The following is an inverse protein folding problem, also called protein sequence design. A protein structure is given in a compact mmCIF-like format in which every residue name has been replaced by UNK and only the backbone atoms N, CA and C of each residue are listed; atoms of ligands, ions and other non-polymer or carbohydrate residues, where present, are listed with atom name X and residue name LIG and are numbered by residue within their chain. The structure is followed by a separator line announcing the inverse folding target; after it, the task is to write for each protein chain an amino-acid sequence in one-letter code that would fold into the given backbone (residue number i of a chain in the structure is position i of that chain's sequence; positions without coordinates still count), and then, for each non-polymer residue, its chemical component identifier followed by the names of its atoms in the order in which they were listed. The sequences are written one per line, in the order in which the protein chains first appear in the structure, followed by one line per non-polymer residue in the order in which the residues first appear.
data_IF_878082705528
#
_entry.id   IF_878082705528
#
_cell.length_a   1.000
_cell.length_b   1.000
_cell.length_c   1.000
_cell.angle_alpha   90.00
_cell.angle_beta   90.00
_cell.angle_gamma   90.00
#
_symmetry.space_group_name_H-M   'P 1'
#
loop_
_entity.id
_entity.type
_entity.pdbx_description
1 polymer ?
#
# COMPACT_ATOMS: atom_id res chain seq x y z
N UNK A 1 -1.90 -23.72 20.75
CA UNK A 1 -2.08 -22.27 20.48
C UNK A 1 -2.58 -21.54 21.50
N UNK A 2 -2.82 -20.81 22.40
CA UNK A 2 -2.84 -19.96 23.62
C UNK A 2 -3.77 -18.84 23.00
N UNK A 3 -4.18 -18.06 23.59
CA UNK A 3 -4.42 -16.60 23.77
C UNK A 3 -3.37 -15.68 23.85
N UNK A 4 -2.51 -16.27 24.54
CA UNK A 4 -1.45 -15.17 24.70
C UNK A 4 -0.68 -15.32 23.38
N UNK A 5 -0.53 -16.24 22.58
CA UNK A 5 0.09 -16.45 21.15
C UNK A 5 -0.07 -15.12 20.57
N UNK A 6 -1.05 -15.66 20.31
CA UNK A 6 -1.84 -14.82 19.36
C UNK A 6 -2.42 -13.55 19.81
N UNK A 7 -2.73 -12.92 20.77
CA UNK A 7 -2.74 -11.66 21.19
C UNK A 7 -2.02 -10.69 20.74
N UNK A 8 -0.61 -10.59 20.21
CA UNK A 8 -0.02 -9.87 19.25
C UNK A 8 -0.66 -9.51 17.88
N UNK A 9 -1.16 -10.73 17.32
CA UNK A 9 -1.72 -11.00 15.93
C UNK A 9 -3.39 -9.81 15.97
N UNK A 10 -3.76 -10.28 17.49
CA UNK A 10 -5.30 -9.51 17.48
C UNK A 10 -4.58 -8.01 17.39
N UNK A 11 -3.81 -7.30 18.22
CA UNK A 11 -2.91 -6.24 18.52
C UNK A 11 -3.27 -5.71 17.09
N UNK A 12 -2.07 -5.96 16.59
CA UNK A 12 -2.06 -5.90 15.07
C UNK A 12 -3.08 -5.75 14.33
N UNK A 13 -4.01 -6.32 14.15
CA UNK A 13 -5.38 -6.44 13.33
C UNK A 13 -6.18 -5.07 13.81
N UNK A 14 -6.12 -4.85 15.21
CA UNK A 14 -7.10 -3.64 16.20
C UNK A 14 -7.88 -4.34 16.43
N UNK A 15 -8.03 -5.72 16.79
CA UNK A 15 -9.59 -6.44 17.18
C UNK A 15 -9.94 -5.57 18.78
N UNK A 16 -11.24 -5.51 18.69
CA UNK A 16 -11.83 -5.29 19.80
C UNK A 16 -12.57 -6.34 20.37
N UNK A 17 -12.30 -6.10 21.66
CA UNK A 17 -13.25 -7.10 22.48
C UNK A 17 -14.65 -6.70 22.89
N UNK A 18 -15.53 -7.88 22.94
CA UNK A 18 -16.94 -7.70 23.27
C UNK A 18 -16.55 -7.16 24.87
N UNK A 19 -17.55 -6.25 25.56
CA UNK A 19 -17.94 -5.51 26.88
C UNK A 19 -18.30 -6.89 27.37
N UNK A 20 -19.46 -7.71 26.38
CA UNK A 20 -20.21 -8.71 27.71
C UNK A 20 -19.21 -10.85 27.10
N UNK A 21 -18.52 -10.73 26.12
CA UNK A 21 -17.80 -11.91 26.57
C UNK A 21 -16.31 -11.18 26.38
N UNK A 22 -15.06 -11.45 27.32
CA UNK A 22 -13.99 -11.32 27.19
C UNK A 22 -13.08 -12.16 26.47
N UNK A 23 -13.79 -13.11 25.93
CA UNK A 23 -12.72 -14.01 25.33
C UNK A 23 -13.24 -13.72 23.90
N UNK A 24 -14.55 -12.97 23.66
CA UNK A 24 -14.70 -12.43 22.02
C UNK A 24 -14.34 -11.63 21.63
N UNK A 25 -13.37 -11.81 20.35
CA UNK A 25 -13.12 -10.67 19.49
C UNK A 25 -13.52 -10.14 18.34
N UNK A 26 -13.99 -9.17 17.97
CA UNK A 26 -14.68 -8.82 16.83
C UNK A 26 -13.38 -8.09 15.91
N UNK A 27 -13.59 -7.85 14.18
CA UNK A 27 -12.63 -7.53 13.72
C UNK A 27 -13.64 -6.74 12.39
N UNK A 28 -12.97 -5.70 12.35
CA UNK A 28 -13.47 -5.02 11.19
C UNK A 28 -13.33 -5.35 9.59
N UNK A 29 -13.46 -6.33 8.79
CA UNK A 29 -12.90 -6.40 7.70
C UNK A 29 -12.24 -4.98 6.51
N UNK A 30 -13.10 -3.78 6.94
CA UNK A 30 -12.51 -2.88 6.56
C UNK A 30 -11.40 -2.57 6.54
N UNK A 31 -10.88 -2.75 7.99
CA UNK A 31 -9.44 -2.69 8.45
C UNK A 31 -8.35 -3.48 7.86
N UNK A 32 -9.17 -4.42 7.35
CA UNK A 32 -8.22 -5.79 7.07
C UNK A 32 -8.04 -5.35 5.40
N UNK A 33 -8.51 -4.50 4.82
CA UNK A 33 -8.73 -3.86 3.34
C UNK A 33 -7.52 -2.49 3.00
N UNK A 34 -7.82 -2.06 4.34
CA UNK A 34 -6.84 -1.11 4.68
C UNK A 34 -5.33 -1.51 4.92
N UNK A 35 -5.03 -1.94 5.58
CA UNK A 35 -3.82 -2.76 6.15
C UNK A 35 -3.33 -3.21 5.19
N UNK A 36 -3.53 -4.08 4.42
CA UNK A 36 -3.78 -5.16 2.89
C UNK A 36 -2.73 -3.61 2.21
N UNK A 37 -3.81 -2.39 2.00
CA UNK A 37 -3.25 -1.65 1.24
C UNK A 37 -1.83 -0.63 1.44
N UNK A 38 -1.65 -0.75 2.77
CA UNK A 38 -0.66 -0.58 2.94
C UNK A 38 0.62 -1.16 3.05
N UNK A 39 0.31 -2.81 3.34
CA UNK A 39 0.80 -3.58 2.82
C UNK A 39 1.98 -3.75 1.65
N UNK A 40 0.77 -3.45 0.58
CA UNK A 40 0.90 -3.38 -0.88
C UNK A 40 1.63 -2.16 -1.24
N UNK A 41 1.66 -1.13 -0.47
CA UNK A 41 2.55 0.33 -0.47
C UNK A 41 3.91 -0.08 -0.17
N UNK A 42 4.06 -0.56 0.66
CA UNK A 42 5.58 -1.27 1.55
C UNK A 42 5.97 -1.88 0.41
N UNK A 43 5.82 -2.79 -0.12
CA UNK A 43 6.19 -3.73 -0.79
C UNK A 43 6.38 -2.79 -2.26
N UNK A 44 5.62 -2.16 -2.41
CA UNK A 44 5.77 -1.47 -4.17
C UNK A 44 7.18 -0.19 -3.89
N UNK A 45 7.17 0.39 -2.46
CA UNK A 45 8.19 0.84 -1.74
C UNK A 45 9.42 0.52 -1.81
N UNK A 46 9.45 -0.86 -1.48
CA UNK A 46 11.10 -1.71 -1.33
C UNK A 46 11.34 -2.35 -2.75
N UNK A 47 10.20 -2.43 -2.97
CA UNK A 47 10.78 -3.54 -4.32
C UNK A 47 11.50 -2.17 -5.38
N UNK A 48 10.44 -1.21 -5.71
CA UNK A 48 10.76 -0.03 -6.85
C UNK A 48 11.07 1.18 -6.21
N UNK A 49 11.49 1.59 -5.31
CA UNK A 49 11.87 2.59 -4.82
C UNK A 49 10.97 3.18 -4.50
N UNK A 50 11.35 4.85 -4.24
CA UNK A 50 10.50 5.94 -3.44
C UNK A 50 9.62 6.76 -4.97
N UNK A 51 10.03 7.09 -6.07
CA UNK A 51 9.74 7.49 -7.35
C UNK A 51 8.36 6.71 -8.11
N UNK A 52 8.88 5.74 -7.92
CA UNK A 52 7.79 4.04 -8.53
C UNK A 52 6.31 4.49 -7.41
N UNK A 53 7.05 4.36 -6.08
CA UNK A 53 6.10 4.65 -5.17
C UNK A 53 5.30 5.49 -4.98
N UNK A 54 5.99 6.87 -5.62
CA UNK A 54 4.73 8.17 -5.36
C UNK A 54 4.24 8.39 -6.49
N UNK A 55 4.39 7.56 -7.89
CA UNK A 55 3.32 7.66 -9.09
C UNK A 55 2.32 6.38 -8.52
N UNK A 56 2.67 5.49 -8.65
CA UNK A 56 1.96 4.36 -7.88
C UNK A 56 0.64 4.87 -7.20
N UNK A 57 0.86 5.25 -5.78
CA UNK A 57 0.20 5.87 -4.60
C UNK A 57 -0.56 6.58 -5.33
N UNK A 58 -0.44 7.51 -6.20
CA UNK A 58 -1.36 8.44 -6.99
C UNK A 58 -2.30 8.02 -7.71
N UNK A 59 -2.42 7.45 -8.25
CA UNK A 59 -3.00 6.10 -9.32
C UNK A 59 -3.65 5.67 -8.74
N UNK A 60 -3.48 4.85 -7.42
CA UNK A 60 -4.35 4.17 -6.69
C UNK A 60 -5.10 5.06 -6.15
N UNK A 61 -4.72 6.19 -5.60
CA UNK A 61 -5.71 7.28 -5.19
C UNK A 61 -6.51 7.90 -5.50
N UNK A 62 -6.65 8.17 -7.00
CA UNK A 62 -7.17 8.42 -7.63
C UNK A 62 -8.45 7.69 -8.35
N UNK A 63 -8.28 6.36 -8.63
CA UNK A 63 -8.46 5.06 -8.93
C UNK A 63 -9.10 5.16 -10.17
N UNK A 64 -8.67 6.18 -10.85
CA UNK A 64 -9.01 6.08 -12.89
C UNK A 64 -7.71 6.20 -13.70
N UNK A 65 -7.46 5.90 -14.62
CA UNK A 65 -6.42 7.02 -15.29
C UNK A 65 -6.17 8.43 -15.51
N UNK A 66 -4.57 8.58 -15.09
CA UNK A 66 -4.38 10.29 -14.54
C UNK A 66 -3.86 10.50 -15.76
N UNK A 67 -3.74 11.78 -16.47
CA UNK A 67 -2.82 12.36 -17.27
C UNK A 67 -1.37 12.75 -16.77
N UNK A 68 -0.45 12.46 -17.34
CA UNK A 68 1.13 12.76 -17.22
C UNK A 68 1.35 14.40 -16.92
N UNK A 69 0.15 14.53 -17.47
CA UNK A 69 0.70 16.16 -17.13
C UNK A 69 0.24 16.47 -15.55
N UNK A 70 -0.73 15.55 -15.64
CA UNK A 70 -1.07 15.73 -14.06
C UNK A 70 -0.62 15.51 -13.35
N UNK A 71 -0.12 14.07 -13.76
CA UNK A 71 0.98 13.53 -12.72
C UNK A 71 2.60 14.48 -12.55
N UNK A 72 2.65 14.98 -13.39
CA UNK A 72 3.94 15.92 -13.24
C UNK A 72 3.32 17.04 -12.57
N UNK A 73 2.55 17.54 -12.34
CA UNK A 73 1.88 18.89 -12.01
C UNK A 73 1.61 18.88 -10.68
N UNK A 74 0.93 17.44 -10.32
CA UNK A 74 0.74 16.94 -8.68
C UNK A 74 2.36 16.03 -7.68
N UNK A 75 2.95 15.78 -8.51
CA UNK A 75 4.08 15.10 -7.78
C UNK A 75 5.19 16.22 -7.67
N UNK A 76 6.45 16.07 -6.79
CA UNK A 76 7.62 16.42 -6.70
C UNK A 76 8.51 16.17 -7.76
N UNK A 77 8.40 15.17 -9.16
CA UNK A 77 9.21 14.27 -9.84
C UNK A 77 9.52 15.44 -10.84
N UNK A 78 10.69 15.16 -11.08
CA UNK A 78 10.95 15.76 -12.72
C UNK A 78 10.52 15.31 -13.99
N UNK A 79 9.51 15.91 -14.63
CA UNK A 79 9.37 15.18 -15.81
C UNK A 79 10.02 14.07 -16.55
N UNK A 80 11.17 14.07 -16.69
CA UNK A 80 11.91 12.78 -17.12
C UNK A 80 11.97 11.69 -16.04
N UNK A 81 11.73 11.98 -14.77
CA UNK A 81 11.76 10.96 -13.73
C UNK A 81 10.24 10.59 -14.14
N UNK A 82 9.13 11.03 -14.24
CA UNK A 82 8.04 10.85 -14.75
C UNK A 82 7.65 9.86 -15.67
N UNK A 83 8.63 10.43 -16.79
CA UNK A 83 7.88 9.68 -18.12
C UNK A 83 9.03 8.04 -17.96
N UNK A 84 10.32 8.36 -17.29
CA UNK A 84 11.18 6.71 -17.26
C UNK A 84 10.52 5.92 -15.91
N UNK A 85 9.42 6.58 -15.40
CA UNK A 85 8.82 5.45 -13.87
C UNK A 85 7.91 5.24 -14.62
N UNK A 86 7.12 5.84 -15.45
CA UNK A 86 6.09 5.60 -16.30
C UNK A 86 5.65 4.36 -17.34
N UNK A 87 7.33 4.84 -18.21
CA UNK A 87 7.49 3.57 -19.09
C UNK A 87 8.26 2.56 -18.27
N UNK A 88 9.00 2.25 -17.42
CA UNK A 88 9.13 1.39 -16.46
C UNK A 88 7.89 0.03 -16.15
N UNK A 89 6.82 1.34 -15.29
CA UNK A 89 5.43 0.39 -15.00
C UNK A 89 5.36 -0.19 -16.45
N UNK A 90 4.67 0.08 -17.20
CA UNK A 90 4.11 -0.09 -18.66
C UNK A 90 4.53 -1.07 -19.23
N UNK A 91 6.26 -0.97 -19.12
CA UNK A 91 6.59 -2.02 -19.86
C UNK A 91 7.14 -3.81 -19.41
N UNK A 92 6.67 -3.54 -17.86
CA UNK A 92 6.74 -4.58 -16.84
C UNK A 92 7.88 -5.47 -16.68
N UNK A 93 8.86 -5.43 -17.63
CA UNK A 93 9.86 -6.51 -18.01
C UNK A 93 11.65 -5.75 -17.93
N UNK A 94 11.93 -5.04 -16.93
CA UNK A 94 13.00 -4.55 -16.31
C UNK A 94 13.30 -4.37 -15.21
N UNK A 95 12.56 -4.76 -13.92
CA UNK A 95 13.15 -4.77 -12.79
C UNK A 95 14.07 -5.83 -12.81
N UNK A 96 14.99 -4.63 -13.12
CA UNK A 96 16.62 -5.75 -12.61
C UNK A 96 16.50 -6.41 -10.94
N UNK A 97 16.73 -7.79 -10.93
CA UNK A 97 16.76 -7.81 -9.75
C UNK A 97 18.28 -8.69 -9.87
N UNK A 98 18.73 -7.44 -8.98
CA UNK A 98 19.83 -7.35 -8.67
C UNK A 98 20.45 -7.73 -7.06
#
# INVERSE_FOLDING_TARGET
MTLDQIAPVLEDLQCTTSSEDLEAFTFDLRKMVEARKMGIESLVKKKYGQQVFTIFRLLVTHGCAVETDQIIATTILDKQIVHSTLYKLCNGSHIDTE
#
